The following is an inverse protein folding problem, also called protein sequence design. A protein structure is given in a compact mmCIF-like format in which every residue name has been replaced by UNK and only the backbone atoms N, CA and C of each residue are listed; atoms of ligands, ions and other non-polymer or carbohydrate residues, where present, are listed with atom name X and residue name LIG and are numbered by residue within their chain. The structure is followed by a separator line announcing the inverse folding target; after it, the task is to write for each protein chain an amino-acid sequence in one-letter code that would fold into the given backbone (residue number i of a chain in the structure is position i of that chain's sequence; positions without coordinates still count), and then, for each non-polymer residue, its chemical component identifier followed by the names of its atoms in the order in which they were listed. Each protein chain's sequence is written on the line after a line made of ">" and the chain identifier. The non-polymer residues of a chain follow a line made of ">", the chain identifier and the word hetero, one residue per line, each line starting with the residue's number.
data_IF_948550906189
#
_entry.id   IF_948550906189
#
_cell.length_a   1.000
_cell.length_b   1.000
_cell.length_c   1.000
_cell.angle_alpha   90.00
_cell.angle_beta   90.00
_cell.angle_gamma   90.00
#
_symmetry.space_group_name_H-M   'P 1'
#
loop_
_entity.id
_entity.type
_entity.pdbx_description
1 polymer ?
#
# COMPACT_ATOMS: atom_id res chain seq x y z
N UNK A 1 6.32 1.49 -25.07
CA UNK A 1 6.23 0.73 -23.52
C UNK A 1 4.88 1.23 -22.94
N UNK A 2 3.74 0.82 -23.11
CA UNK A 2 2.38 1.36 -22.58
C UNK A 2 2.62 1.00 -21.08
N UNK A 3 3.02 1.84 -19.70
CA UNK A 3 2.64 1.41 -18.44
C UNK A 3 1.29 1.56 -18.16
N UNK A 4 0.30 0.26 -18.52
CA UNK A 4 -0.67 0.56 -18.31
C UNK A 4 -0.96 0.63 -16.87
N UNK A 5 -1.99 1.42 -16.54
CA UNK A 5 -2.45 2.08 -15.04
C UNK A 5 -3.40 1.13 -14.63
N UNK A 6 -3.26 1.44 -13.58
CA UNK A 6 -4.40 0.49 -12.32
C UNK A 6 -5.97 0.89 -12.65
N UNK A 7 -6.38 1.62 -13.29
CA UNK A 7 -7.48 2.05 -13.97
C UNK A 7 -7.52 1.01 -15.27
N UNK A 8 -6.43 0.75 -16.41
CA UNK A 8 -6.25 0.29 -17.15
C UNK A 8 -6.39 -1.25 -17.04
N UNK A 9 -5.44 -1.66 -16.08
CA UNK A 9 -5.61 -2.90 -15.56
C UNK A 9 -6.77 -3.55 -14.52
N UNK A 10 -8.22 -2.66 -14.17
CA UNK A 10 -9.45 -3.22 -13.98
C UNK A 10 -10.27 -3.75 -14.74
N UNK A 11 -10.02 -2.33 -15.95
CA UNK A 11 -10.75 -2.98 -17.24
C UNK A 11 -10.49 -4.17 -17.89
N UNK A 12 -9.02 -4.32 -17.66
CA UNK A 12 -8.36 -5.36 -18.20
C UNK A 12 -9.46 -6.93 -17.32
N UNK A 13 -9.09 -6.61 -16.45
CA UNK A 13 -9.52 -7.99 -15.14
C UNK A 13 -11.22 -7.28 -15.80
N UNK A 14 -11.61 -6.71 -15.67
CA UNK A 14 -13.68 -6.94 -15.47
C UNK A 14 -13.12 -7.58 -17.11
N UNK A 15 -12.85 -7.57 -17.96
CA UNK A 15 -12.88 -7.69 -19.72
C UNK A 15 -12.23 -9.31 -19.51
N UNK A 16 -11.40 -9.69 -18.49
CA UNK A 16 -10.81 -11.48 -18.39
C UNK A 16 -11.68 -11.90 -18.04
N UNK A 17 -12.41 -11.74 -16.40
CA UNK A 17 -13.50 -12.24 -15.49
C UNK A 17 -14.93 -12.05 -16.14
N UNK A 18 -15.02 -13.18 -17.60
CA UNK A 18 -15.77 -13.33 -18.07
C UNK A 18 -16.93 -14.01 -17.32
N UNK A 19 -17.06 -14.64 -16.07
CA UNK A 19 -17.60 -15.14 -15.30
C UNK A 19 -18.16 -14.35 -13.93
N UNK A 20 -17.59 -12.77 -14.26
CA UNK A 20 -17.78 -12.32 -13.13
C UNK A 20 -18.31 -13.01 -11.51
N UNK A 21 -17.30 -13.63 -11.72
CA UNK A 21 -16.31 -13.99 -10.18
C UNK A 21 -15.69 -13.21 -9.52
N UNK A 22 -15.36 -12.37 -9.87
CA UNK A 22 -14.15 -11.65 -9.21
C UNK A 22 -12.50 -12.39 -9.13
N UNK A 23 -12.66 -13.28 -9.47
CA UNK A 23 -11.42 -13.84 -9.83
C UNK A 23 -10.98 -14.29 -11.85
N UNK A 24 -9.38 -14.10 -11.46
CA UNK A 24 -8.92 -14.38 -12.90
C UNK A 24 -8.17 -16.12 -13.03
N UNK A 25 -8.49 -17.04 -13.51
CA UNK A 25 -8.04 -18.03 -13.50
C UNK A 25 -6.90 -18.33 -14.36
N UNK A 26 -5.68 -19.15 -14.24
CA UNK A 26 -4.55 -19.53 -15.19
C UNK A 26 -5.49 -19.14 -16.90
N UNK A 27 -6.52 -19.73 -17.26
CA UNK A 27 -6.93 -19.69 -18.74
C UNK A 27 -7.34 -18.21 -18.79
N UNK A 28 -7.69 -17.33 -17.94
CA UNK A 28 -8.23 -16.10 -18.39
C UNK A 28 -6.91 -15.70 -18.12
N UNK A 29 -6.02 -15.40 -17.19
CA UNK A 29 -4.67 -14.73 -17.70
C UNK A 29 -3.96 -15.15 -18.57
N UNK A 30 -3.95 -16.69 -18.97
CA UNK A 30 -3.13 -16.61 -20.46
C UNK A 30 -3.81 -15.44 -21.52
N UNK A 31 -5.10 -15.83 -21.37
CA UNK A 31 -6.08 -14.56 -22.55
C UNK A 31 -5.88 -13.48 -22.61
N UNK A 32 -5.19 -13.11 -21.11
CA UNK A 32 -4.96 -11.62 -20.77
C UNK A 32 -3.34 -11.50 -21.61
N UNK A 33 -1.99 -12.45 -21.05
CA UNK A 33 -0.91 -12.19 -21.95
C UNK A 33 -0.64 -12.54 -23.25
N UNK A 34 -1.86 -13.15 -24.27
CA UNK A 34 -1.86 -13.10 -25.31
C UNK A 34 -2.59 -11.95 -25.99
N UNK A 35 -3.46 -11.02 -25.30
CA UNK A 35 -3.99 -9.80 -25.59
C UNK A 35 -3.27 -8.43 -25.51
N UNK A 36 -2.63 -8.30 -24.54
CA UNK A 36 -1.34 -7.36 -24.27
C UNK A 36 0.18 -7.33 -25.35
N UNK A 37 -0.03 -8.63 -26.06
CA UNK A 37 1.10 -8.31 -27.16
C UNK A 37 2.34 -8.83 -26.85
N UNK A 38 2.86 -9.07 -25.53
CA UNK A 38 4.02 -9.48 -24.91
C UNK A 38 4.36 -11.08 -25.76
N UNK A 39 4.97 -11.21 -26.93
CA UNK A 39 5.66 -12.00 -27.27
C UNK A 39 5.95 -13.42 -26.53
N UNK A 40 5.67 -13.34 -25.44
CA UNK A 40 6.25 -14.27 -24.70
C UNK A 40 4.85 -15.40 -24.33
N UNK A 41 5.03 -16.51 -24.59
CA UNK A 41 4.23 -17.59 -24.77
C UNK A 41 5.35 -17.95 -23.33
N UNK A 42 4.19 -17.80 -22.25
CA UNK A 42 3.56 -18.62 -20.81
C UNK A 42 3.09 -19.84 -20.84
N UNK A 43 3.90 -21.01 -20.41
CA UNK A 43 3.22 -22.20 -20.38
C UNK A 43 2.48 -22.38 -19.12
N UNK A 44 1.38 -23.09 -19.16
CA UNK A 44 0.12 -22.92 -17.72
C UNK A 44 1.23 -23.51 -16.60
N UNK A 45 2.49 -24.30 -16.42
CA UNK A 45 3.36 -24.49 -15.44
C UNK A 45 3.91 -23.47 -15.56
N UNK A 46 4.18 -22.53 -16.09
CA UNK A 46 5.22 -21.08 -15.56
C UNK A 46 4.36 -20.37 -14.87
N UNK A 47 3.68 -20.11 -15.14
CA UNK A 47 1.98 -19.40 -14.62
C UNK A 47 1.85 -20.16 -13.06
N UNK A 48 1.27 -20.95 -13.17
CA UNK A 48 1.10 -21.67 -11.98
C UNK A 48 2.47 -21.71 -10.94
N UNK A 49 3.70 -21.89 -11.54
CA UNK A 49 5.19 -21.26 -10.94
C UNK A 49 5.23 -20.04 -9.97
N UNK A 50 4.54 -18.88 -10.94
CA UNK A 50 4.36 -17.73 -10.79
C UNK A 50 3.90 -16.61 -9.70
N UNK A 51 2.23 -17.44 -10.26
CA UNK A 51 1.11 -16.99 -9.35
C UNK A 51 0.85 -18.11 -8.29
N UNK A 52 1.25 -19.47 -8.11
CA UNK A 52 1.43 -20.29 -7.35
C UNK A 52 -0.19 -20.63 -6.87
N UNK A 53 -1.20 -20.30 -7.47
CA UNK A 53 -2.52 -20.13 -7.50
C UNK A 53 -3.66 -20.18 -8.74
N UNK A 54 -4.26 -21.15 -8.50
CA UNK A 54 -5.34 -21.34 -9.89
C UNK A 54 -6.22 -20.32 -10.29
N UNK A 55 -6.56 -19.60 -9.34
CA UNK A 55 -7.10 -18.31 -9.53
C UNK A 55 -7.18 -17.03 -8.75
N UNK A 56 -6.38 -15.85 -9.28
CA UNK A 56 -6.05 -14.65 -8.58
C UNK A 56 -7.03 -13.55 -8.64
N UNK A 57 -7.41 -13.53 -7.40
CA UNK A 57 -8.45 -11.75 -7.09
C UNK A 57 -7.40 -10.37 -7.91
N UNK A 58 -8.38 -9.49 -8.19
CA UNK A 58 -7.75 -8.67 -8.70
C UNK A 58 -6.36 -8.06 -7.71
N UNK A 59 -6.32 -7.82 -6.62
CA UNK A 59 -5.16 -7.42 -5.98
C UNK A 59 -4.06 -8.34 -6.53
N UNK A 60 -4.02 -9.51 -6.09
CA UNK A 60 -2.91 -10.90 -6.50
C UNK A 60 -2.56 -10.40 -8.27
N UNK A 61 -3.50 -10.17 -9.54
CA UNK A 61 -3.62 -10.10 -10.71
C UNK A 61 -2.41 -8.88 -11.04
N UNK A 62 -3.10 -7.56 -10.31
CA UNK A 62 -1.80 -6.44 -10.12
C UNK A 62 -0.66 -6.65 -9.99
N UNK A 63 -0.62 -7.32 -8.68
CA UNK A 63 1.03 -7.82 -8.54
C UNK A 63 1.82 -8.45 -9.29
N UNK A 64 1.18 -9.44 -10.17
CA UNK A 64 1.57 -10.37 -10.98
C UNK A 64 1.78 -10.18 -12.00
N UNK A 65 0.45 -8.97 -12.69
CA UNK A 65 0.86 -8.23 -14.01
C UNK A 65 2.33 -7.08 -13.78
N UNK A 66 2.30 -6.50 -12.89
CA UNK A 66 3.37 -5.26 -12.60
C UNK A 66 4.67 -6.03 -12.22
N UNK A 67 4.79 -7.79 -11.99
CA UNK A 67 5.91 -8.43 -11.65
C UNK A 67 6.26 -8.76 -12.76
N UNK A 68 5.20 -9.08 -14.12
CA UNK A 68 5.48 -9.37 -14.91
C UNK A 68 6.45 -8.13 -15.84
N UNK A 69 5.59 -7.19 -15.68
CA UNK A 69 5.89 -5.54 -16.47
C UNK A 69 7.49 -5.98 -15.97
N UNK A 70 7.76 -5.68 -14.70
CA UNK A 70 9.15 -5.14 -14.13
C UNK A 70 10.04 -6.10 -14.41
N UNK A 71 10.26 -7.48 -15.53
CA UNK A 71 11.19 -8.09 -15.89
C UNK A 71 11.78 -7.86 -16.67
N UNK A 72 11.65 -6.57 -17.10
CA UNK A 72 12.56 -5.69 -18.22
C UNK A 72 13.70 -4.32 -18.00
N UNK A 73 13.71 -4.42 -16.75
CA UNK A 73 14.46 -2.98 -16.10
C UNK A 73 14.99 -3.34 -14.89
N UNK A 74 15.96 -3.11 -14.87
CA UNK A 74 15.82 -3.49 -12.40
C UNK A 74 15.86 -2.30 -11.82
N UNK A 75 15.04 -2.42 -10.94
CA UNK A 75 14.77 -1.16 -9.69
C UNK A 75 13.74 -0.63 -10.14
N UNK A 76 12.89 -0.48 -8.83
CA UNK A 76 12.60 0.32 -8.35
C UNK A 76 11.09 0.51 -8.49
N UNK A 77 10.08 0.28 -7.51
CA UNK A 77 8.83 1.17 -7.41
C UNK A 77 7.20 1.36 -8.23
N UNK A 78 6.37 -0.01 -7.61
CA UNK A 78 5.11 0.03 -8.19
C UNK A 78 3.90 -0.79 -7.97
N UNK A 79 3.76 -0.73 -6.06
CA UNK A 79 2.63 -0.97 -5.40
C UNK A 79 2.78 -1.60 -3.61
N UNK A 80 2.40 0.09 -3.15
CA UNK A 80 3.16 -0.22 -1.64
C UNK A 80 2.59 1.06 -1.17
N UNK A 81 0.74 0.72 -1.71
CA UNK A 81 -0.06 2.07 -0.41
C UNK A 81 -0.69 1.34 0.80
N UNK A 82 0.09 0.15 1.68
CA UNK A 82 0.11 0.04 2.95
C UNK A 82 1.40 -0.46 3.19
N UNK A 83 2.58 -1.14 2.50
CA UNK A 83 3.59 -1.34 3.04
C UNK A 83 5.08 0.16 3.36
N UNK A 84 5.05 0.97 2.32
CA UNK A 84 5.49 2.01 2.31
C UNK A 84 5.15 2.96 3.16
N UNK A 85 3.56 3.01 3.29
CA UNK A 85 2.79 3.66 3.94
C UNK A 85 3.22 3.32 5.93
N UNK A 86 3.16 2.20 6.14
CA UNK A 86 3.69 1.41 7.36
C UNK A 86 4.96 1.78 7.53
N UNK A 87 5.76 1.77 6.98
CA UNK A 87 7.21 2.00 6.74
C UNK A 87 7.92 3.59 6.94
N UNK A 88 6.82 4.38 6.46
CA UNK A 88 7.01 5.83 6.54
C UNK A 88 6.48 6.40 7.95
N UNK A 89 5.65 5.63 7.93
CA UNK A 89 4.82 5.87 9.77
C UNK A 89 5.81 5.03 10.54
N UNK A 90 6.38 4.62 10.51
CA UNK A 90 7.22 3.75 11.56
C UNK A 90 8.93 5.13 11.67
N UNK A 91 9.09 5.47 10.25
CA UNK A 91 10.41 6.27 10.65
C UNK A 91 9.69 7.49 11.22
N UNK A 92 8.48 8.37 10.64
CA UNK A 92 7.85 9.10 11.28
C UNK A 92 7.73 9.09 12.72
N UNK A 93 6.95 8.16 13.32
CA UNK A 93 7.07 7.63 14.66
C UNK A 93 8.07 7.69 15.38
N UNK A 94 9.11 7.36 14.86
CA UNK A 94 10.53 7.43 15.46
C UNK A 94 11.54 9.27 15.27
N UNK A 95 10.72 10.14 14.75
CA UNK A 95 10.70 11.58 14.33
C UNK A 95 10.40 12.07 15.46
N UNK A 96 8.83 11.38 15.60
CA UNK A 96 8.28 11.69 16.82
C UNK A 96 8.43 11.73 18.22
N UNK A 97 8.90 10.24 18.54
CA UNK A 97 8.81 9.76 19.69
C UNK A 97 10.73 9.92 19.83
N UNK A 98 10.75 11.06 20.84
CA UNK A 98 12.16 11.59 20.92
C UNK A 98 13.01 10.87 22.18
N UNK A 99 12.28 10.22 23.25
CA UNK A 99 12.91 9.54 24.29
C UNK A 99 13.31 8.08 23.61
N UNK A 100 12.57 7.41 23.21
CA UNK A 100 12.52 6.10 22.10
C UNK A 100 11.70 5.44 22.98
N UNK A 101 10.58 5.94 23.41
CA UNK A 101 9.65 4.90 24.42
C UNK A 101 9.00 3.88 23.65
N UNK A 102 8.25 4.13 22.72
CA UNK A 102 7.11 3.67 21.79
C UNK A 102 6.43 4.70 22.19
N UNK A 103 6.25 5.18 22.50
CA UNK A 103 4.63 6.38 22.85
C UNK A 103 5.09 7.44 22.58
N UNK A 104 4.36 8.66 22.04
CA UNK A 104 4.55 10.01 21.48
C UNK A 104 3.98 11.26 22.78
N UNK A 105 4.57 11.77 23.84
CA UNK A 105 3.82 12.37 24.66
C UNK A 105 3.63 13.55 24.07
N UNK A 106 2.69 14.47 24.70
CA UNK A 106 2.24 16.06 24.24
C UNK A 106 3.34 16.81 23.80
N UNK A 107 4.13 16.23 24.23
CA UNK A 107 5.40 17.67 24.74
C UNK A 107 6.48 17.38 23.37
N UNK A 108 6.32 15.97 23.09
CA UNK A 108 6.92 14.68 22.02
C UNK A 108 6.39 15.86 20.58
N UNK A 109 4.66 15.54 20.59
CA UNK A 109 4.36 16.03 19.51
C UNK A 109 4.31 17.68 19.37
N UNK A 110 4.46 17.93 20.43
CA UNK A 110 4.55 19.80 20.07
C UNK A 110 5.61 19.89 19.82
N UNK A 111 7.09 19.85 20.53
CA UNK A 111 7.96 20.08 19.81
C UNK A 111 8.75 19.99 18.37
N UNK A 112 7.70 18.55 17.82
CA UNK A 112 8.08 17.76 16.16
C UNK A 112 7.27 18.69 15.50
N UNK A 113 6.06 18.97 15.66
CA UNK A 113 5.51 19.64 15.03
C UNK A 113 5.93 21.37 15.02
N UNK A 114 6.66 21.65 15.69
CA UNK A 114 6.88 22.93 16.14
C UNK A 114 8.26 23.05 15.26
N UNK A 115 9.28 21.57 15.15
CA UNK A 115 10.07 21.71 14.15
C UNK A 115 9.51 21.55 12.57
N UNK A 116 8.85 21.00 12.11
CA UNK A 116 8.25 20.72 10.77
C UNK A 116 7.25 21.84 10.33
N UNK A 117 7.22 22.91 11.22
CA UNK A 117 5.95 23.80 10.93
C UNK A 117 5.02 23.45 10.87
N UNK A 118 4.64 22.63 11.31
CA UNK A 118 2.78 22.12 11.29
C UNK A 118 2.35 22.67 12.44
N UNK A 119 2.47 23.08 13.47
CA UNK A 119 2.21 23.58 14.59
C UNK A 119 1.06 24.46 14.53
N UNK A 120 0.09 24.06 14.51
CA UNK A 120 -1.40 25.14 14.30
C UNK A 120 -1.75 25.74 15.44
N UNK A 121 -1.40 25.68 16.67
CA UNK A 121 -0.92 26.83 17.99
C UNK A 121 -2.45 26.09 18.80
N UNK A 122 -2.96 24.67 18.50
CA UNK A 122 -3.89 24.07 19.22
C UNK A 122 -3.18 23.52 20.47
N UNK A 123 -3.63 23.53 21.63
CA UNK A 123 -3.09 22.16 22.37
C UNK A 123 -3.08 20.92 22.07
N UNK A 124 -1.93 20.55 22.29
CA UNK A 124 -1.57 18.78 21.31
C UNK A 124 -2.48 17.98 22.69
N UNK A 125 -2.58 18.11 23.49
CA UNK A 125 -3.40 17.60 24.38
C UNK A 125 -4.54 17.09 23.99
N UNK A 126 -5.17 18.45 23.76
CA UNK A 126 -6.90 18.24 23.05
C UNK A 126 -6.87 17.05 21.44
N UNK A 127 -5.36 17.56 20.99
CA UNK A 127 -5.36 16.85 19.64
C UNK A 127 -4.55 15.14 20.01
N UNK A 128 -3.94 15.07 20.84
CA UNK A 128 -3.66 13.60 21.84
C UNK A 128 -5.58 13.08 21.89
N UNK A 129 -5.91 13.75 22.79
CA UNK A 129 -7.07 13.36 23.10
C UNK A 129 -8.09 12.54 22.49
N UNK A 130 -7.90 12.90 21.33
CA UNK A 130 -9.27 12.79 20.31
C UNK A 130 -8.40 11.61 19.45
N UNK A 131 -7.02 10.91 19.81
CA UNK A 131 -6.87 9.88 19.29
C UNK A 131 -6.62 9.31 19.66
N UNK A 132 -6.35 9.13 21.22
CA UNK A 132 -5.73 8.54 22.44
C UNK A 132 -7.00 7.86 22.94
N UNK A 133 -7.01 6.71 22.77
CA UNK A 133 -8.46 5.85 22.82
C UNK A 133 -8.28 5.28 23.89
N UNK A 134 -6.76 4.85 24.77
CA UNK A 134 -6.47 4.43 25.91
C UNK A 134 -7.30 5.25 27.20
N UNK A 135 -6.71 6.38 26.95
CA UNK A 135 -6.45 7.45 27.59
C UNK A 135 -5.58 7.93 28.87
N UNK A 136 -4.60 7.21 28.26
CA UNK A 136 -3.43 7.17 28.94
C UNK A 136 -2.34 8.79 29.01
N UNK A 137 -3.09 9.35 27.90
CA UNK A 137 -2.42 10.67 28.00
C UNK A 137 -1.37 10.88 26.80
N UNK A 138 -1.13 9.83 26.19
CA UNK A 138 0.09 9.60 24.82
C UNK A 138 -0.66 8.79 23.65
N UNK A 139 0.45 8.93 22.58
CA UNK A 139 0.32 8.29 22.01
C UNK A 139 0.75 6.70 21.84
N UNK A 140 0.24 5.65 21.57
CA UNK A 140 0.96 4.09 20.90
C UNK A 140 0.87 4.71 19.04
N UNK A 141 1.99 3.61 18.60
CA UNK A 141 1.88 3.69 17.48
C UNK A 141 0.53 3.37 16.55
N UNK A 142 -0.27 2.70 17.05
CA UNK A 142 -1.38 2.01 16.42
C UNK A 142 -2.37 3.38 16.24
N UNK A 143 -2.17 3.80 17.45
CA UNK A 143 -3.35 5.47 17.58
C UNK A 143 -2.56 6.80 16.86
N UNK A 144 -1.12 7.09 16.19
CA UNK A 144 -0.54 7.38 15.96
C UNK A 144 -0.95 6.84 14.39
N UNK A 145 -0.81 5.86 14.00
CA UNK A 145 -1.37 5.32 13.10
C UNK A 145 -2.59 5.71 11.94
N UNK A 146 -3.79 5.40 13.40
CA UNK A 146 -5.02 6.05 13.19
C UNK A 146 -5.42 7.67 13.09
N UNK A 147 -4.33 8.23 13.79
CA UNK A 147 -4.29 9.79 13.44
C UNK A 147 -4.07 10.29 12.21
N UNK A 148 -2.66 9.45 11.21
CA UNK A 148 -2.05 9.79 10.27
C UNK A 148 -2.67 9.27 9.03
N UNK A 149 -3.49 8.75 9.05
CA UNK A 149 -4.31 7.90 8.49
C UNK A 149 -5.46 8.81 8.29
N UNK A 150 -6.73 9.26 9.19
CA UNK A 150 -7.51 9.67 9.02
C UNK A 150 -7.41 11.57 8.40
N UNK A 151 -5.87 12.22 8.82
CA UNK A 151 -5.60 13.27 8.45
C UNK A 151 -5.49 13.30 6.84
N UNK A 152 -5.74 12.30 6.33
CA UNK A 152 -5.22 12.07 4.83
C UNK A 152 -6.62 12.35 4.05
N UNK A 153 -7.70 12.11 4.54
CA UNK A 153 -8.78 12.27 4.02
C UNK A 153 -9.69 13.94 3.88
#
# INVERSE_FOLDING_TARGET
>A
MCLLTPSDLHRIFEKLDVNNDGLVCLEELNRLLQMTGNSCHYSLEELESLVEKKSLGFSEFLFFYNSISEQKNGESRGGEDTEELESDLVKTFKVFDLDGDGFITSQELECVLKRLGLWDGKDCRTMIRFYDTNLDGRLDFQEFKTMMLLTKA
#
